data_IF_294084289846
#
_entry.id   IF_294084289846
#
_cell.length_a   1.000
_cell.length_b   1.000
_cell.length_c   1.000
_cell.angle_alpha   90.00
_cell.angle_beta   90.00
_cell.angle_gamma   90.00
#
_symmetry.space_group_name_H-M   'P 1'
#
loop_
_entity.id
_entity.type
_entity.pdbx_description
1 polymer ?
#
# COMPACT_ATOMS: atom_id res chain seq x y z
N UNK A 1 -11.55 -1.65 -12.02
CA UNK A 1 -10.17 -0.85 -12.70
C UNK A 1 -9.67 -0.01 -11.26
N UNK A 2 -8.52 -0.05 -11.12
CA UNK A 2 -7.45 0.45 -10.16
C UNK A 2 -6.57 1.22 -10.78
N UNK A 3 -6.12 2.13 -9.90
CA UNK A 3 -4.98 3.57 -10.40
C UNK A 3 -4.35 3.42 -9.59
N UNK A 4 -2.69 3.49 -9.55
CA UNK A 4 -1.81 4.18 -8.94
C UNK A 4 -1.01 5.10 -9.73
N UNK A 5 -0.47 6.34 -8.94
CA UNK A 5 0.60 7.11 -9.52
C UNK A 5 1.34 7.61 -8.86
N UNK A 6 2.94 7.61 -9.84
CA UNK A 6 3.91 8.07 -9.14
C UNK A 6 4.60 9.54 -9.51
N UNK A 7 4.86 10.44 -8.57
CA UNK A 7 6.20 11.36 -9.76
C UNK A 7 7.15 11.06 -8.61
N UNK A 8 8.27 11.35 -9.87
CA UNK A 8 9.35 11.38 -9.10
C UNK A 8 10.46 12.44 -9.21
N UNK A 9 10.73 13.63 -8.76
CA UNK A 9 11.84 14.22 -8.76
C UNK A 9 13.17 14.51 -8.56
N UNK A 10 14.16 14.91 -8.42
CA UNK A 10 15.48 15.21 -7.88
C UNK A 10 15.03 15.96 -6.13
N UNK A 11 14.13 16.37 -5.67
CA UNK A 11 13.56 16.72 -4.51
C UNK A 11 12.74 15.63 -3.75
N UNK A 12 11.51 14.94 -4.29
CA UNK A 12 11.28 14.92 -3.81
C UNK A 12 10.01 13.13 -4.30
N UNK A 13 9.03 12.53 -3.80
CA UNK A 13 8.55 11.63 -4.62
C UNK A 13 6.60 11.91 -3.94
N UNK A 14 5.76 12.15 -4.95
CA UNK A 14 4.64 12.12 -4.80
C UNK A 14 3.89 10.94 -5.11
N UNK A 15 2.64 9.88 -4.23
CA UNK A 15 2.35 8.73 -4.20
C UNK A 15 0.77 9.15 -4.23
N UNK A 16 -0.19 8.76 -5.38
CA UNK A 16 -1.28 8.72 -4.89
C UNK A 16 -1.89 7.34 -5.74
N UNK A 17 -3.23 7.06 -5.22
CA UNK A 17 -3.89 5.78 -5.66
C UNK A 17 -5.59 5.52 -5.01
N UNK A 18 -6.19 5.23 -6.19
CA UNK A 18 -7.80 5.18 -5.44
C UNK A 18 -8.53 4.19 -4.74
N UNK A 19 -9.02 4.13 -3.91
CA UNK A 19 -9.42 3.15 -2.75
C UNK A 19 -10.65 2.44 -3.22
N UNK A 20 -11.20 2.13 -4.77
CA UNK A 20 -11.72 1.21 -4.99
C UNK A 20 -11.11 -0.19 -5.36
N UNK A 21 -12.03 -1.64 -4.71
CA UNK A 21 -12.15 -2.48 -4.75
C UNK A 21 -13.16 -3.43 -5.29
N UNK A 22 -12.88 -4.39 -6.38
CA UNK A 22 -14.51 -4.95 -6.44
C UNK A 22 -14.30 -6.45 -5.61
N UNK A 23 -15.34 -6.86 -4.80
CA UNK A 23 -15.24 -8.24 -3.93
C UNK A 23 -16.90 -8.49 -5.01
N UNK A 24 -17.05 -9.58 -5.64
CA UNK A 24 -17.61 -10.51 -6.67
C UNK A 24 -18.30 -8.83 -7.65
N UNK A 25 -19.97 -8.45 -7.35
CA UNK A 25 -20.38 -7.53 -8.04
C UNK A 25 -20.35 -6.24 -7.40
N UNK A 26 -20.05 -5.89 -6.35
CA UNK A 26 -19.90 -4.78 -5.13
C UNK A 26 -18.50 -3.98 -5.41
N UNK A 27 -18.45 -2.94 -5.61
CA UNK A 27 -17.22 -1.66 -5.22
C UNK A 27 -17.49 -1.28 -4.27
N UNK A 28 -16.43 -1.58 -3.20
CA UNK A 28 -16.17 -0.63 -1.92
C UNK A 28 -15.08 0.13 -1.94
N UNK A 29 -14.93 1.19 -1.79
CA UNK A 29 -14.39 2.67 -1.68
C UNK A 29 -13.35 2.74 -0.37
N UNK A 30 -12.80 1.81 0.34
CA UNK A 30 -11.97 2.01 1.30
C UNK A 30 -10.80 1.57 1.58
N UNK A 31 -10.62 0.47 0.52
CA UNK A 31 -9.08 -0.29 0.50
C UNK A 31 -7.95 0.63 0.71
N UNK A 32 -7.08 0.27 1.22
CA UNK A 32 -5.81 1.31 1.58
C UNK A 32 -4.96 0.33 0.58
N UNK A 33 -4.50 1.46 -0.72
CA UNK A 33 -3.58 0.76 -1.68
C UNK A 33 -1.96 1.51 -1.14
N UNK A 34 -1.95 2.41 -0.40
CA UNK A 34 -0.32 3.20 0.03
C UNK A 34 -0.38 2.90 1.57
N UNK A 35 0.72 2.21 1.74
CA UNK A 35 0.88 2.11 3.05
C UNK A 35 2.64 2.86 3.13
N UNK A 36 3.04 3.12 4.47
CA UNK A 36 4.66 3.37 4.80
C UNK A 36 4.98 1.80 4.89
N UNK A 37 6.53 1.61 4.85
CA UNK A 37 6.78 0.77 4.64
C UNK A 37 7.33 0.74 6.35
N UNK A 38 8.01 2.08 6.51
CA UNK A 38 8.62 2.19 7.70
C UNK A 38 8.25 3.67 7.99
N UNK A 39 8.72 4.02 9.99
CA UNK A 39 8.15 5.21 10.26
C UNK A 39 9.85 6.16 10.39
N UNK A 40 10.75 5.29 10.28
CA UNK A 40 12.09 5.49 10.06
C UNK A 40 12.00 6.16 9.14
N UNK A 41 12.29 5.35 7.66
CA UNK A 41 12.91 5.44 6.61
C UNK A 41 11.31 6.21 5.83
N UNK A 42 11.94 6.63 4.75
CA UNK A 42 10.80 7.11 4.19
C UNK A 42 10.34 6.63 2.75
N UNK A 43 9.76 5.26 2.80
CA UNK A 43 9.44 4.64 2.43
C UNK A 43 7.95 4.35 2.33
N UNK A 44 7.41 4.20 0.93
CA UNK A 44 6.20 3.76 0.68
C UNK A 44 6.08 2.46 -0.28
N UNK A 45 4.94 2.03 -0.09
CA UNK A 45 4.43 0.62 -0.89
C UNK A 45 3.24 1.36 -1.44
N UNK A 46 3.00 0.82 -2.54
CA UNK A 46 1.36 0.97 -3.66
C UNK A 46 1.07 -0.50 -3.50
N UNK A 47 -0.08 -0.69 -3.14
CA UNK A 47 -0.98 -2.20 -3.75
C UNK A 47 -1.27 -2.45 -5.13
N UNK A 48 -1.22 -2.79 -5.94
CA UNK A 48 -2.00 -3.05 -7.37
C UNK A 48 -2.35 -4.55 -7.02
N UNK A 49 -3.89 -4.52 -7.66
CA UNK A 49 -4.22 -5.75 -8.35
C UNK A 49 -4.76 -6.77 -6.79
N UNK A 50 -4.19 -7.56 -6.45
CA UNK A 50 -4.29 -8.27 -5.75
C UNK A 50 -4.53 -7.90 -4.39
N UNK A 51 -5.50 -7.61 -3.18
CA UNK A 51 -5.11 -7.33 -1.78
C UNK A 51 -4.36 -8.29 -1.65
N UNK A 52 -4.29 -9.76 -1.31
CA UNK A 52 -3.56 -10.25 -0.63
C UNK A 52 -2.60 -10.94 -1.27
N UNK A 53 -1.42 -11.57 -0.54
CA UNK A 53 0.09 -12.11 -0.88
C UNK A 53 0.00 -13.51 -0.10
N UNK A 54 -0.04 -14.62 -0.83
CA UNK A 54 -0.65 -16.10 -0.41
C UNK A 54 -1.61 -16.38 0.87
N UNK A 55 -3.04 -15.63 0.51
CA UNK A 55 -3.81 -15.80 1.58
C UNK A 55 -3.56 -14.38 2.33
N UNK A 56 -2.71 -14.15 2.66
CA UNK A 56 -2.17 -12.98 3.84
C UNK A 56 -2.51 -11.91 3.16
N UNK A 57 -2.90 -11.11 3.64
CA UNK A 57 -2.98 -9.39 3.26
C UNK A 57 -1.91 -8.34 3.78
N UNK A 58 -2.14 -7.72 2.46
CA UNK A 58 -0.72 -7.29 2.34
C UNK A 58 -0.35 -6.38 3.32
N UNK A 59 -1.63 -5.85 4.12
CA UNK A 59 -1.34 -4.71 5.02
C UNK A 59 -0.87 -5.21 5.86
N UNK A 60 -1.27 -6.95 6.87
CA UNK A 60 -0.85 -7.57 7.85
C UNK A 60 0.81 -7.59 7.73
N UNK A 61 1.33 -8.34 6.67
CA UNK A 61 2.56 -8.34 6.02
C UNK A 61 3.63 -6.99 6.61
N UNK A 62 3.19 -5.77 5.73
CA UNK A 62 3.53 -4.65 6.13
C UNK A 62 3.76 -4.20 7.28
N UNK A 63 2.66 -4.37 8.16
CA UNK A 63 3.05 -4.15 9.23
C UNK A 63 3.67 -4.94 10.24
N UNK A 64 3.76 -6.07 10.28
CA UNK A 64 4.51 -7.11 10.62
C UNK A 64 6.25 -6.82 10.31
N UNK A 65 6.15 -6.20 9.05
CA UNK A 65 7.65 -5.90 9.06
C UNK A 65 8.49 -4.67 9.67
N UNK A 66 7.38 -3.89 9.50
CA UNK A 66 7.46 -2.59 10.36
C UNK A 66 7.45 -2.37 11.78
N UNK A 67 6.68 -3.39 12.05
CA UNK A 67 7.23 -3.88 13.99
C UNK A 67 8.37 -4.25 14.02
N UNK A 68 9.01 -4.84 13.36
CA UNK A 68 10.43 -5.42 13.69
C UNK A 68 11.61 -4.99 13.01
N UNK A 69 11.18 -3.90 12.17
CA UNK A 69 11.71 -2.42 12.00
C UNK A 69 11.71 -1.55 13.27
N UNK A 70 10.95 -1.24 13.97
CA UNK A 70 11.25 -0.34 14.67
C UNK A 70 11.87 -1.12 16.09
N UNK A 71 11.66 -2.24 16.23
CA UNK A 71 12.43 -3.17 17.74
C UNK A 71 14.13 -3.00 17.05
N UNK A 72 14.60 -2.78 16.32
CA UNK A 72 16.18 -2.65 15.90
C UNK A 72 16.37 -1.17 16.15
#
# INVERSE_FOLDING_TARGET
MTAEIAILNRSAVALAADSAVTVGDKVYNSAIKILPLSYKHPIGIMIYNTSTFMGIPWETIIKSYRKQLDNT
#
